data_IF_396538710902
#
_entry.id   IF_396538710902
#
_cell.length_a   1.000
_cell.length_b   1.000
_cell.length_c   1.000
_cell.angle_alpha   90.00
_cell.angle_beta   90.00
_cell.angle_gamma   90.00
#
_symmetry.space_group_name_H-M   'P 1'
#
loop_
_entity.id
_entity.type
_entity.pdbx_description
1 polymer ?
#
# COMPACT_ATOMS: atom_id res chain seq x y z
N UNK A 1 39.73 76.12 -13.18
CA UNK A 1 39.65 74.81 -14.21
C UNK A 1 40.60 74.05 -13.34
N UNK A 2 40.29 73.02 -12.89
CA UNK A 2 39.19 72.09 -13.27
C UNK A 2 38.53 71.05 -11.94
N UNK A 3 37.13 71.08 -11.94
CA UNK A 3 36.26 69.87 -11.01
C UNK A 3 36.88 68.81 -11.57
N UNK A 4 36.77 67.73 -10.53
CA UNK A 4 36.46 66.21 -10.50
C UNK A 4 35.50 65.97 -9.18
N UNK A 5 34.89 65.27 -9.72
CA UNK A 5 33.06 64.79 -9.04
C UNK A 5 34.13 63.21 -8.98
N UNK A 6 33.36 62.90 -7.65
CA UNK A 6 33.56 61.77 -6.65
C UNK A 6 32.77 61.00 -7.33
N UNK A 7 32.22 59.96 -8.05
CA UNK A 7 31.01 59.46 -8.43
C UNK A 7 30.46 57.91 -7.10
N UNK A 8 29.64 58.10 -6.73
CA UNK A 8 28.98 57.60 -5.71
C UNK A 8 28.22 56.16 -6.47
N UNK A 9 28.95 55.27 -6.08
CA UNK A 9 29.10 53.32 -6.75
C UNK A 9 27.38 53.35 -5.59
N UNK A 10 26.17 52.98 -6.19
CA UNK A 10 24.70 52.92 -5.93
C UNK A 10 25.10 50.90 -6.05
N UNK A 11 25.34 50.29 -4.73
CA UNK A 11 25.13 49.61 -4.91
C UNK A 11 23.47 48.80 -5.12
N UNK A 12 22.85 48.04 -6.05
CA UNK A 12 21.66 47.49 -6.73
C UNK A 12 21.86 46.60 -5.17
N UNK A 13 20.67 46.28 -4.44
CA UNK A 13 20.37 44.92 -3.54
C UNK A 13 19.98 44.18 -5.01
N UNK A 14 20.10 43.05 -5.38
CA UNK A 14 19.74 42.00 -5.85
C UNK A 14 18.37 41.02 -5.06
N UNK A 15 17.98 41.53 -5.74
CA UNK A 15 16.27 40.90 -5.45
C UNK A 15 16.63 39.58 -5.56
N UNK A 16 16.72 38.44 -4.69
CA UNK A 16 16.81 37.47 -4.80
C UNK A 16 15.55 36.87 -5.15
N UNK A 17 14.89 36.56 -6.74
CA UNK A 17 14.13 35.88 -7.50
C UNK A 17 14.04 34.75 -6.67
N UNK A 18 13.09 34.85 -5.95
CA UNK A 18 12.50 33.51 -5.14
C UNK A 18 11.45 32.92 -6.33
N UNK A 19 12.36 32.20 -7.01
CA UNK A 19 11.94 31.14 -8.11
C UNK A 19 9.85 30.40 -7.56
N UNK A 20 9.19 30.31 -7.94
CA UNK A 20 8.51 30.11 -7.65
C UNK A 20 8.84 28.27 -7.03
N UNK A 21 8.61 28.49 -6.00
CA UNK A 21 8.62 27.07 -5.43
C UNK A 21 7.70 26.06 -6.17
N UNK A 22 7.89 25.86 -7.26
CA UNK A 22 6.74 24.66 -7.78
C UNK A 22 7.43 23.89 -6.54
N UNK A 23 6.35 23.78 -5.29
CA UNK A 23 5.80 22.63 -4.95
C UNK A 23 5.68 21.12 -5.97
N UNK A 24 6.42 21.02 -6.46
CA UNK A 24 6.39 20.11 -6.95
C UNK A 24 5.45 19.12 -6.37
N UNK A 25 4.01 18.98 -7.11
CA UNK A 25 2.80 18.11 -6.32
C UNK A 25 3.13 17.13 -5.37
N UNK A 26 3.29 17.35 -4.15
CA UNK A 26 3.78 16.44 -3.05
C UNK A 26 3.33 14.96 -3.62
N UNK A 27 3.94 14.40 -4.22
CA UNK A 27 4.11 13.40 -4.88
C UNK A 27 2.77 12.29 -4.72
N UNK A 28 1.63 12.59 -5.20
CA UNK A 28 0.49 11.75 -4.44
C UNK A 28 0.54 10.21 -4.33
N UNK A 29 0.47 9.63 -3.24
CA UNK A 29 0.71 8.21 -2.62
C UNK A 29 0.08 7.58 -3.80
N UNK A 30 0.39 6.09 -4.17
CA UNK A 30 -0.35 5.17 -5.45
C UNK A 30 -2.14 5.63 -5.47
N UNK A 31 -2.37 5.58 -6.73
CA UNK A 31 -3.68 5.65 -6.62
C UNK A 31 -4.39 4.65 -5.57
N UNK A 32 -5.29 4.71 -5.21
CA UNK A 32 -6.23 4.47 -4.69
C UNK A 32 -7.63 3.34 -5.31
N UNK A 33 -7.42 1.92 -5.95
CA UNK A 33 -7.85 1.35 -6.75
C UNK A 33 -8.83 0.36 -6.43
N UNK A 34 -10.06 0.48 -5.83
CA UNK A 34 -10.65 -0.63 -5.16
C UNK A 34 -10.42 -1.55 -6.16
N UNK A 35 -10.14 -3.45 -5.32
CA UNK A 35 -9.80 -4.74 -6.00
C UNK A 35 -11.40 -4.59 -6.56
N UNK A 36 -11.39 -5.16 -7.85
CA UNK A 36 -12.48 -5.59 -7.96
C UNK A 36 -13.02 -6.98 -7.86
N UNK A 37 -14.21 -7.42 -7.77
CA UNK A 37 -14.78 -8.37 -7.12
C UNK A 37 -14.44 -9.40 -7.03
N UNK A 38 -13.96 -10.08 -8.18
CA UNK A 38 -13.31 -11.14 -8.78
C UNK A 38 -11.95 -11.51 -8.14
N UNK A 39 -11.33 -10.52 -7.51
CA UNK A 39 -9.58 -10.56 -6.56
C UNK A 39 -10.25 -10.98 -5.41
N UNK A 40 -9.24 -11.72 -4.84
CA UNK A 40 -9.27 -12.09 -3.32
C UNK A 40 -7.15 -11.69 -3.06
N UNK A 41 -7.84 -11.80 -1.62
CA UNK A 41 -6.95 -11.72 -0.86
C UNK A 41 -6.56 -12.74 0.06
N UNK A 42 -4.90 -13.22 -0.07
CA UNK A 42 -4.88 -14.39 0.87
C UNK A 42 -3.80 -13.41 1.78
N UNK A 43 -4.23 -14.39 3.25
CA UNK A 43 -3.27 -13.45 3.91
C UNK A 43 -1.86 -14.55 4.23
N UNK A 44 -0.52 -13.90 4.09
CA UNK A 44 0.08 -14.95 4.18
C UNK A 44 1.35 -14.36 5.52
N UNK A 45 0.40 -14.03 6.30
CA UNK A 45 0.99 -13.93 7.60
C UNK A 45 1.11 -15.22 8.65
N UNK A 46 2.44 -15.92 8.94
CA UNK A 46 2.36 -16.77 9.85
C UNK A 46 1.32 -16.89 10.38
N UNK A 47 0.87 -18.24 10.86
CA UNK A 47 0.27 -18.49 11.67
C UNK A 47 1.31 -19.81 12.63
N UNK A 48 0.45 -19.30 13.62
CA UNK A 48 0.94 -20.33 14.91
C UNK A 48 1.30 -21.76 14.97
N UNK A 49 0.55 -22.27 13.88
CA UNK A 49 0.66 -23.58 13.67
C UNK A 49 1.98 -23.76 12.73
N UNK A 50 2.74 -22.61 12.13
CA UNK A 50 3.89 -22.70 11.50
C UNK A 50 5.23 -22.41 11.81
N UNK A 51 5.12 -21.52 12.99
CA UNK A 51 6.32 -20.95 13.71
C UNK A 51 6.31 -21.59 15.01
N UNK A 52 7.34 -22.15 15.59
CA UNK A 52 7.78 -22.90 16.87
C UNK A 52 7.62 -21.73 18.42
N UNK A 53 6.35 -20.89 18.64
CA UNK A 53 6.13 -20.18 19.32
C UNK A 53 5.15 -19.68 19.30
N UNK A 54 4.23 -19.55 20.42
CA UNK A 54 2.56 -19.63 20.76
C UNK A 54 2.04 -17.69 20.69
N UNK A 55 3.04 -17.60 19.64
CA UNK A 55 2.52 -15.89 19.71
C UNK A 55 1.24 -15.57 18.55
N UNK A 56 0.49 -14.34 18.60
CA UNK A 56 -0.38 -14.02 18.22
C UNK A 56 0.51 -13.13 17.00
N UNK A 57 -0.38 -12.86 15.82
CA UNK A 57 0.31 -12.88 14.98
C UNK A 57 0.70 -10.91 14.67
N UNK A 58 1.33 -10.63 15.70
CA UNK A 58 1.86 -9.28 15.74
C UNK A 58 3.63 -9.30 16.41
N UNK A 59 3.99 -9.06 15.61
CA UNK A 59 5.29 -8.23 15.58
C UNK A 59 6.11 -9.37 14.78
N UNK A 60 5.84 -9.53 13.25
CA UNK A 60 6.09 -10.00 12.69
C UNK A 60 6.77 -8.61 11.58
N UNK A 61 7.96 -8.69 11.03
CA UNK A 61 7.94 -8.15 9.28
C UNK A 61 8.58 -8.70 8.31
N UNK A 62 8.51 -8.85 6.94
CA UNK A 62 9.26 -8.85 5.68
C UNK A 62 10.32 -8.73 6.11
N UNK A 63 11.49 -10.33 5.91
CA UNK A 63 12.73 -10.07 5.81
C UNK A 63 13.30 -9.14 4.84
N UNK A 64 14.87 -8.73 5.47
CA UNK A 64 15.29 -7.42 4.66
C UNK A 64 15.78 -7.96 3.30
N UNK A 65 15.79 -9.64 3.33
CA UNK A 65 16.48 -9.78 1.92
C UNK A 65 15.21 -9.96 1.13
N UNK A 66 13.96 -10.76 1.47
CA UNK A 66 12.45 -9.85 0.50
C UNK A 66 12.49 -8.39 0.13
N UNK A 67 12.29 -7.70 1.46
CA UNK A 67 12.47 -6.35 1.21
C UNK A 67 12.83 -5.72 0.36
N UNK A 68 14.58 -5.82 0.17
CA UNK A 68 15.25 -5.16 -0.56
C UNK A 68 15.34 -5.46 -1.89
N UNK A 69 14.87 -7.16 -1.83
CA UNK A 69 14.87 -8.00 -3.53
C UNK A 69 13.21 -6.79 -4.03
N UNK A 70 12.32 -6.98 -3.71
CA UNK A 70 10.83 -6.96 -3.90
C UNK A 70 9.88 -5.42 -3.69
N UNK A 71 10.73 -4.66 -2.80
CA UNK A 71 10.07 -3.59 -2.04
C UNK A 71 9.91 -2.34 -3.36
N UNK A 72 8.47 -2.35 -3.58
CA UNK A 72 8.26 -1.14 -4.84
C UNK A 72 7.99 -0.01 -4.29
N UNK A 73 7.26 0.76 -3.15
CA UNK A 73 6.76 1.37 -2.19
C UNK A 73 6.48 1.02 -1.13
N UNK A 74 6.43 2.28 -0.09
CA UNK A 74 6.07 2.37 1.13
C UNK A 74 5.77 4.15 1.59
N UNK A 75 4.21 3.67 2.80
CA UNK A 75 4.50 5.19 3.40
C UNK A 75 4.07 4.77 4.88
N UNK A 76 4.03 6.15 5.49
CA UNK A 76 3.76 6.08 6.33
C UNK A 76 2.76 7.03 7.60
N UNK A 77 1.65 6.96 8.10
CA UNK A 77 1.07 8.02 8.68
C UNK A 77 1.43 8.26 10.17
N UNK A 78 1.69 9.76 10.67
CA UNK A 78 1.89 10.00 11.98
C UNK A 78 0.61 9.36 12.48
N UNK A 79 0.79 8.97 14.09
CA UNK A 79 -0.06 8.86 15.16
C UNK A 79 -0.31 10.60 15.84
N UNK A 80 -1.29 10.23 16.40
CA UNK A 80 -2.30 9.46 16.45
C UNK A 80 -3.41 9.62 15.06
N UNK A 81 -3.55 8.17 14.97
CA UNK A 81 -4.13 8.07 13.34
C UNK A 81 -5.91 8.50 13.80
N UNK A 82 -6.89 8.69 13.07
CA UNK A 82 -8.22 8.72 13.24
C UNK A 82 -8.71 7.91 12.65
N UNK A 83 -8.41 7.20 11.55
CA UNK A 83 -8.84 5.81 11.17
C UNK A 83 -9.26 4.90 11.71
N UNK A 84 -9.62 3.92 10.94
CA UNK A 84 -9.82 2.72 11.57
C UNK A 84 -8.64 1.76 11.22
N UNK A 85 -8.25 0.66 11.54
CA UNK A 85 -7.40 -0.04 11.01
C UNK A 85 -7.75 -0.95 9.87
N UNK A 86 -8.92 -1.02 10.03
CA UNK A 86 -9.46 -1.54 8.46
C UNK A 86 -9.87 -0.90 7.62
N UNK A 87 -9.94 0.65 7.85
CA UNK A 87 -9.99 1.67 6.91
C UNK A 87 -8.69 2.17 6.06
N UNK A 88 -7.46 1.68 7.31
CA UNK A 88 -6.16 1.71 6.72
C UNK A 88 -5.73 1.00 5.96
N UNK A 89 -5.99 -0.30 6.53
CA UNK A 89 -5.71 -1.50 5.67
C UNK A 89 -6.21 -1.79 3.95
N UNK A 90 -7.75 -1.40 4.12
CA UNK A 90 -7.98 -1.21 3.00
C UNK A 90 -7.01 -0.26 1.77
N UNK A 91 -7.30 1.19 2.38
CA UNK A 91 -6.16 2.16 1.75
C UNK A 91 -4.87 1.47 1.40
N UNK A 92 -4.38 0.83 2.07
CA UNK A 92 -3.19 0.47 1.88
C UNK A 92 -2.98 -0.42 0.93
N UNK A 93 -3.83 -1.77 0.93
CA UNK A 93 -3.82 -2.53 -0.58
C UNK A 93 -4.95 -1.95 -1.95
N UNK A 94 -5.64 -1.16 -1.61
CA UNK A 94 -5.98 -0.22 -2.81
C UNK A 94 -4.95 0.21 -3.39
N UNK A 95 -4.24 1.20 -2.58
CA UNK A 95 -3.38 1.83 -2.99
C UNK A 95 -2.08 0.79 -4.10
N UNK A 96 -1.95 -0.64 -3.39
CA UNK A 96 -1.02 -1.75 -4.09
C UNK A 96 -1.86 -1.71 -5.47
N UNK A 97 -2.68 -2.37 -5.58
CA UNK A 97 -3.75 -3.02 -6.31
C UNK A 97 -3.77 -1.31 -7.75
N UNK A 98 -3.30 -0.27 -7.43
CA UNK A 98 -3.26 0.71 -8.00
C UNK A 98 -1.94 1.31 -8.43
N UNK A 99 -1.13 0.48 -8.25
CA UNK A 99 0.68 0.85 -8.11
C UNK A 99 1.11 -0.12 -8.89
N UNK A 100 1.82 -0.28 -10.40
CA UNK A 100 2.28 -0.87 -11.22
C UNK A 100 2.97 -1.67 -10.85
N UNK A 101 2.83 -2.81 -11.03
CA UNK A 101 3.40 -4.22 -10.65
C UNK A 101 3.16 -4.84 -9.11
N UNK A 102 2.53 -4.22 -8.27
CA UNK A 102 2.33 -4.47 -7.00
C UNK A 102 1.38 -5.75 -7.17
N UNK A 103 1.79 -6.51 -6.17
CA UNK A 103 1.32 -7.37 -5.75
C UNK A 103 0.99 -8.17 -4.54
N UNK A 104 1.57 -7.16 -3.50
CA UNK A 104 1.10 -7.97 -2.24
C UNK A 104 1.22 -6.74 -1.51
N UNK A 105 0.76 -6.33 -0.54
CA UNK A 105 1.16 -5.19 0.62
C UNK A 105 1.02 -6.10 2.16
N UNK A 106 1.63 -5.25 3.03
CA UNK A 106 2.14 -5.33 4.42
C UNK A 106 1.72 -3.70 4.98
N UNK A 107 0.90 -4.21 6.12
CA UNK A 107 0.98 -3.09 6.92
C UNK A 107 1.38 -3.38 8.90
N UNK A 108 2.02 -2.28 9.69
CA UNK A 108 1.88 -2.75 10.91
C UNK A 108 1.90 -1.22 11.70
N UNK A 109 1.21 -1.39 12.45
CA UNK A 109 1.44 -0.34 13.63
C UNK A 109 2.62 -0.33 14.44
N UNK A 110 3.51 0.79 14.43
CA UNK A 110 4.77 1.46 15.66
C UNK A 110 5.52 0.35 14.70
N UNK A 111 5.86 0.81 13.00
CA UNK A 111 6.92 0.43 11.85
C UNK A 111 8.00 1.88 12.03
N UNK A 112 9.24 1.12 12.29
CA UNK A 112 9.86 2.49 12.74
C UNK A 112 10.19 3.35 11.40
N UNK A 113 10.02 4.56 11.12
CA UNK A 113 10.58 5.81 9.95
C UNK A 113 11.79 5.29 9.47
N UNK A 114 12.03 5.37 8.34
CA UNK A 114 13.79 5.07 7.52
C UNK A 114 14.12 6.54 7.73
N UNK A 115 15.64 6.47 7.99
CA UNK A 115 15.93 7.45 8.13
C UNK A 115 16.24 8.54 6.78
N UNK A 116 16.13 9.89 6.92
CA UNK A 116 15.68 10.80 5.44
C UNK A 116 14.36 10.65 5.05
N UNK A 117 13.25 10.38 5.73
CA UNK A 117 11.75 10.21 5.38
C UNK A 117 11.35 11.59 5.95
N UNK A 118 10.71 12.16 4.04
CA UNK A 118 10.30 13.80 4.69
C UNK A 118 11.68 14.15 5.51
N UNK A 119 12.96 13.94 5.29
CA UNK A 119 14.06 15.05 5.86
C UNK A 119 14.30 14.59 7.74
N UNK A 120 13.54 13.61 8.49
CA UNK A 120 13.38 13.56 9.76
C UNK A 120 14.43 12.54 9.86
N UNK A 121 14.83 12.31 11.19
CA UNK A 121 16.56 11.19 11.39
C UNK A 121 15.27 9.84 11.48
N UNK A 122 14.54 9.69 11.53
CA UNK A 122 14.20 7.93 11.45
C UNK A 122 14.00 7.53 12.49
N UNK A 123 13.26 6.38 12.91
CA UNK A 123 13.17 5.53 14.16
C UNK A 123 11.64 6.10 14.97
N UNK A 124 11.18 6.92 14.56
CA UNK A 124 9.85 7.25 15.12
C UNK A 124 9.33 6.00 14.86
N UNK A 125 7.79 5.27 15.61
CA UNK A 125 7.37 4.66 15.58
C UNK A 125 6.17 4.81 15.00
N UNK A 126 5.43 4.50 13.34
CA UNK A 126 4.16 5.01 12.94
C UNK A 126 3.69 3.72 12.14
N UNK A 127 2.38 4.33 11.94
CA UNK A 127 1.69 3.33 10.71
C UNK A 127 2.95 3.12 9.53
N UNK A 128 3.20 2.04 9.19
CA UNK A 128 3.59 1.62 7.62
C UNK A 128 2.97 1.13 6.59
N UNK A 129 2.55 1.30 5.92
CA UNK A 129 2.22 0.32 4.68
C UNK A 129 3.66 0.43 3.69
N UNK A 130 3.45 -1.07 3.22
CA UNK A 130 4.71 -1.63 2.64
C UNK A 130 4.47 -2.33 1.85
N UNK A 131 4.71 -1.59 -0.06
CA UNK A 131 4.03 -2.42 -1.25
C UNK A 131 5.42 -3.28 -1.70
N UNK A 132 4.83 -4.48 -2.35
CA UNK A 132 6.39 -5.49 -3.08
C UNK A 132 5.32 -5.94 -4.73
N UNK A 133 6.45 -6.15 -5.50
CA UNK A 133 6.26 -6.52 -6.61
C UNK A 133 5.90 -8.04 -7.02
N UNK A 134 6.44 -8.68 -5.43
CA UNK A 134 6.33 -10.27 -5.26
C UNK A 134 5.34 -10.89 -4.11
N UNK A 135 4.74 -11.54 -4.09
CA UNK A 135 3.71 -12.63 -3.08
C UNK A 135 4.80 -12.83 -1.99
N UNK A 136 4.09 -12.27 -0.72
CA UNK A 136 4.63 -12.67 0.56
C UNK A 136 4.22 -14.21 0.63
N UNK A 137 5.26 -14.74 1.38
CA UNK A 137 4.60 -16.01 1.87
C UNK A 137 5.12 -16.06 3.17
N UNK A 138 4.79 -17.25 4.09
CA UNK A 138 5.22 -17.13 5.72
C UNK A 138 6.58 -17.49 5.95
N UNK A 139 7.31 -17.98 4.84
CA UNK A 139 8.71 -18.12 5.16
C UNK A 139 10.04 -16.51 4.88
N UNK A 140 9.17 -15.66 4.30
CA UNK A 140 9.42 -14.02 3.87
C UNK A 140 9.23 -13.17 5.19
N UNK A 141 9.01 -14.08 6.56
CA UNK A 141 8.80 -13.01 7.84
C UNK A 141 9.59 -13.76 8.70
N UNK A 142 10.05 -12.47 9.42
CA UNK A 142 11.00 -12.56 10.87
C UNK A 142 10.43 -12.15 12.25
N UNK A 143 10.82 -12.51 13.21
CA UNK A 143 10.63 -11.96 14.18
C UNK A 143 10.98 -10.27 14.17
N UNK A 144 9.77 -8.94 14.62
CA UNK A 144 10.19 -7.81 14.71
C UNK A 144 10.53 -7.66 16.50
N UNK A 145 11.66 -6.29 16.23
CA UNK A 145 11.69 -6.57 17.57
C UNK A 145 10.58 -6.41 18.58
N UNK A 146 11.10 -6.13 19.81
CA UNK A 146 9.78 -6.11 21.17
C UNK A 146 8.70 -5.09 20.84
N UNK A 147 8.03 -3.97 20.35
CA UNK A 147 7.11 -3.01 20.24
C UNK A 147 7.13 -3.03 18.42
N UNK A 148 7.81 -3.33 17.90
CA UNK A 148 7.46 -2.53 16.56
C UNK A 148 6.57 -3.59 16.01
N UNK A 149 6.33 -3.29 14.63
CA UNK A 149 5.45 -4.01 13.82
C UNK A 149 4.30 -4.66 14.32
N UNK A 150 3.53 -4.30 15.65
CA UNK A 150 2.36 -4.79 15.91
C UNK A 150 1.01 -4.68 14.83
N UNK A 151 0.41 -5.18 15.69
CA UNK A 151 -1.24 -5.22 14.90
C UNK A 151 -0.99 -5.07 13.60
N UNK A 152 0.16 -6.54 12.69
CA UNK A 152 0.30 -6.38 11.60
C UNK A 152 -0.65 -6.78 10.67
N UNK A 153 -0.69 -6.36 9.32
CA UNK A 153 -1.82 -7.18 8.31
C UNK A 153 -0.85 -7.36 7.29
N UNK A 154 -1.47 -8.53 6.15
CA UNK A 154 -0.58 -8.56 4.84
C UNK A 154 -1.81 -8.87 4.41
N UNK A 155 -1.60 -9.29 2.59
CA UNK A 155 -2.70 -9.36 1.98
C UNK A 155 -1.59 -9.54 0.57
N UNK A 156 -1.39 -11.05 0.02
CA UNK A 156 -1.51 -10.85 -1.75
C UNK A 156 -2.71 -10.74 -2.12
N UNK A 157 -2.59 -9.90 -3.41
CA UNK A 157 -3.45 -9.92 -4.41
C UNK A 157 -3.96 -10.70 -4.93
N UNK A 158 -4.77 -12.01 -5.73
CA UNK A 158 -4.90 -12.31 -6.70
C UNK A 158 -6.33 -12.24 -7.28
N UNK A 159 -6.11 -11.82 -8.97
CA UNK A 159 -6.91 -11.60 -9.29
C UNK A 159 -6.86 -12.56 -10.13
N UNK A 160 -8.52 -13.19 -10.44
CA UNK A 160 -8.46 -14.31 -11.72
C UNK A 160 -8.05 -13.53 -12.75
N UNK A 161 -7.31 -13.72 -13.75
CA UNK A 161 -8.28 -13.32 -15.29
C UNK A 161 -9.19 -13.39 -16.00
N UNK A 162 -10.57 -13.32 -16.29
CA UNK A 162 -11.61 -13.72 -16.97
C UNK A 162 -10.90 -14.79 -17.47
N UNK A 163 -12.13 -16.28 -17.38
CA UNK A 163 -11.69 -17.13 -18.07
C UNK A 163 -12.15 -16.41 -19.72
N UNK A 164 -11.43 -17.00 -20.28
CA UNK A 164 -11.82 -16.44 -22.32
C UNK A 164 -13.35 -17.41 -21.97
N UNK A 165 -14.15 -16.49 -22.51
CA UNK A 165 -15.92 -16.77 -22.60
C UNK A 165 -15.62 -18.11 -23.61
N UNK A 166 -15.63 -19.04 -23.09
CA UNK A 166 -16.02 -20.59 -23.51
C UNK A 166 -17.39 -20.13 -24.53
N UNK A 167 -17.30 -20.43 -25.70
CA UNK A 167 -18.71 -19.96 -26.39
C UNK A 167 -19.47 -21.23 -26.82
N UNK A 168 -20.44 -21.14 -25.39
CA UNK A 168 -21.30 -22.58 -25.11
C UNK A 168 -22.38 -21.99 -25.89
N UNK A 169 -22.59 -23.13 -26.93
CA UNK A 169 -23.07 -22.98 -28.08
C UNK A 169 -24.71 -22.92 -27.27
N UNK A 170 -26.06 -22.32 -27.79
CA UNK A 170 -27.04 -22.12 -27.78
C UNK A 170 -28.26 -23.03 -27.21
N UNK A 171 -28.41 -23.36 -25.98
CA UNK A 171 -29.05 -24.15 -25.46
C UNK A 171 -30.67 -23.62 -25.36
N UNK A 172 -31.36 -23.69 -27.28
CA UNK A 172 -32.73 -23.39 -27.32
C UNK A 172 -33.89 -24.18 -26.10
N UNK A 173 -34.22 -23.03 -25.24
CA UNK A 173 -35.30 -23.73 -23.96
C UNK A 173 -36.25 -24.06 -25.05
N UNK A 174 -36.22 -25.54 -25.11
CA UNK A 174 -37.68 -26.10 -25.43
C UNK A 174 -38.92 -26.35 -24.07
N UNK A 175 -39.73 -25.36 -24.54
CA UNK A 175 -40.79 -25.29 -23.06
C UNK A 175 -42.00 -26.85 -22.65
N UNK A 176 -41.38 -27.47 -21.66
CA UNK A 176 -42.27 -28.57 -20.94
C UNK A 176 -43.51 -28.16 -20.61
N UNK A 177 -44.68 -28.10 -21.37
CA UNK A 177 -45.91 -28.33 -20.81
C UNK A 177 -46.31 -28.82 -19.20
N UNK A 178 -45.85 -28.13 -18.73
CA UNK A 178 -46.96 -28.78 -16.90
C UNK A 178 -48.46 -29.40 -17.32
N UNK A 179 -48.85 -30.40 -17.20
CA UNK A 179 -50.02 -30.77 -16.73
C UNK A 179 -50.86 -30.79 -15.39
N UNK A 180 -52.29 -30.36 -15.30
CA UNK A 180 -52.76 -30.06 -14.11
C UNK A 180 -52.89 -31.50 -13.53
N UNK A 181 -52.38 -31.75 -11.95
CA UNK A 181 -52.89 -32.90 -10.83
C UNK A 181 -54.11 -32.49 -10.61
N UNK A 182 -54.87 -33.27 -10.74
CA UNK A 182 -56.08 -33.20 -10.13
C UNK A 182 -56.63 -33.87 -8.32
N UNK A 183 -56.65 -32.74 -7.81
CA UNK A 183 -57.00 -33.34 -6.31
C UNK A 183 -58.32 -33.92 -6.25
N UNK A 184 -58.65 -35.39 -5.65
CA UNK A 184 -59.50 -35.45 -5.17
C UNK A 184 -60.13 -35.38 -3.61
N UNK A 185 -61.07 -34.95 -3.46
CA UNK A 185 -61.49 -35.15 -1.70
C UNK A 185 -62.86 -35.16 -2.23
#
# INVERSE_FOLDING_TARGET
>A
MLFSTIFTAVALPLLAAASPIELERRAGGPAIVPLAENCTLINPLPHASLHPGNATISGYLPSSNFTDSYHLYSWYIPQPDFESQNARWSNCIQQCNGFPGCVSAFMAYSAPLPKGWLGLAGGELEIGCFMYNQTLTPLDFVVAEKGQYVNATAGNIYCPKAAPATANASVKSSASKKKPVKVVA
#
